data_IF_945566656536
#
_entry.id   IF_945566656536
#
_cell.length_a   1.000
_cell.length_b   1.000
_cell.length_c   1.000
_cell.angle_alpha   90.00
_cell.angle_beta   90.00
_cell.angle_gamma   90.00
#
_symmetry.space_group_name_H-M   'P 1'
#
loop_
_entity.id
_entity.type
_entity.pdbx_description
1 polymer ?
#
# COMPACT_ATOMS: atom_id res chain seq x y z
N UNK A 1 -0.61 10.43 -6.09
CA UNK A 1 -0.53 9.40 -5.12
C UNK A 1 0.37 9.66 -3.70
N UNK A 2 1.26 11.14 -4.03
CA UNK A 2 1.72 11.32 -2.40
C UNK A 2 1.55 12.03 -2.02
N UNK A 3 0.16 12.51 -1.46
CA UNK A 3 -0.76 12.99 -0.39
C UNK A 3 -1.31 12.18 0.41
N UNK A 4 -1.59 10.90 -0.40
CA UNK A 4 -1.94 9.86 0.43
C UNK A 4 -0.94 9.05 1.18
N UNK A 5 0.24 8.62 0.32
CA UNK A 5 1.34 8.57 0.89
C UNK A 5 1.76 9.11 2.38
N UNK A 6 1.94 10.67 1.82
CA UNK A 6 2.48 11.64 3.25
C UNK A 6 1.59 11.05 4.56
N UNK A 7 0.30 11.55 4.19
CA UNK A 7 -0.69 10.31 5.17
C UNK A 7 -0.66 9.58 5.70
N UNK A 8 -0.09 8.56 5.33
CA UNK A 8 -0.07 7.22 5.88
C UNK A 8 1.40 7.11 6.17
N UNK A 9 2.30 7.62 6.08
CA UNK A 9 3.89 8.16 6.71
C UNK A 9 2.93 8.43 7.90
N UNK A 10 2.61 9.62 8.22
CA UNK A 10 2.16 10.10 9.32
C UNK A 10 1.51 9.27 10.20
N UNK A 11 0.42 8.74 10.13
CA UNK A 11 -0.68 7.60 10.91
C UNK A 11 0.78 6.54 11.34
N UNK A 12 1.24 5.60 10.74
CA UNK A 12 2.53 5.11 10.61
C UNK A 12 3.45 5.80 11.79
N UNK A 13 3.66 6.09 11.75
CA UNK A 13 4.85 7.37 12.82
C UNK A 13 4.30 8.19 13.97
N UNK A 14 2.77 8.15 13.96
CA UNK A 14 1.78 8.17 15.03
C UNK A 14 1.74 10.04 14.71
N UNK A 15 2.30 11.04 14.17
CA UNK A 15 1.95 11.81 14.23
C UNK A 15 0.48 12.40 13.28
N UNK A 16 0.37 13.22 14.00
CA UNK A 16 -1.13 14.45 13.47
C UNK A 16 -1.07 14.81 12.17
N UNK A 17 -2.16 14.31 11.45
CA UNK A 17 -2.40 14.24 9.69
C UNK A 17 -3.12 15.95 9.91
N UNK A 18 -2.63 17.11 9.85
CA UNK A 18 -2.71 18.14 9.82
C UNK A 18 -1.90 18.55 8.20
N UNK A 19 -2.41 20.31 7.95
CA UNK A 19 -2.11 21.10 6.65
C UNK A 19 -0.31 20.92 6.67
N UNK A 20 0.24 21.38 7.95
CA UNK A 20 1.80 21.88 8.20
C UNK A 20 2.44 20.88 8.02
N UNK A 21 2.16 19.21 8.81
CA UNK A 21 2.64 18.11 8.78
C UNK A 21 2.80 17.16 7.27
N UNK A 22 1.60 17.20 6.66
CA UNK A 22 1.49 16.84 5.28
C UNK A 22 2.20 17.96 4.29
N UNK A 23 2.59 18.99 4.58
CA UNK A 23 3.34 19.56 3.64
C UNK A 23 4.80 20.11 3.84
N UNK A 24 5.00 19.10 5.05
CA UNK A 24 6.46 19.47 5.37
C UNK A 24 6.87 18.15 4.78
N UNK A 25 6.46 16.89 4.88
CA UNK A 25 6.59 15.60 4.10
C UNK A 25 6.50 15.88 2.79
N UNK A 26 5.58 16.09 2.33
CA UNK A 26 6.05 16.25 0.73
C UNK A 26 7.13 17.22 0.78
N UNK A 27 6.96 18.44 0.76
CA UNK A 27 8.43 19.77 0.71
C UNK A 27 9.73 18.80 0.92
N UNK A 28 9.74 17.94 2.25
CA UNK A 28 11.03 17.28 2.12
C UNK A 28 11.17 16.23 0.78
N UNK A 29 10.45 15.30 0.47
CA UNK A 29 10.33 14.74 -1.02
C UNK A 29 10.31 15.63 -2.32
N UNK A 30 10.38 16.88 -1.74
CA UNK A 30 10.55 17.51 -3.18
C UNK A 30 9.75 17.50 -3.97
N UNK A 31 8.75 17.66 -3.46
CA UNK A 31 7.40 17.78 -4.72
C UNK A 31 6.71 18.91 -3.97
N UNK A 32 6.53 19.86 -5.17
CA UNK A 32 5.54 21.35 -5.30
C UNK A 32 4.10 20.55 -4.92
N UNK A 33 4.00 21.37 -3.42
CA UNK A 33 2.75 21.46 -2.72
C UNK A 33 1.54 21.60 -3.24
N UNK A 34 0.70 21.65 -3.22
CA UNK A 34 -1.08 22.47 -3.65
C UNK A 34 -1.38 22.15 -2.34
N UNK A 35 -2.01 23.64 -1.80
CA UNK A 35 -2.61 23.59 -0.91
C UNK A 35 -3.95 23.27 -0.58
N UNK A 36 -4.62 23.39 -1.87
CA UNK A 36 -6.16 22.95 -1.90
C UNK A 36 -6.23 21.41 -1.78
N UNK A 37 -4.87 20.56 -1.95
CA UNK A 37 -5.22 18.82 -2.33
C UNK A 37 -4.98 18.73 -0.39
N UNK A 38 -4.06 19.44 0.09
CA UNK A 38 -3.61 19.13 1.52
C UNK A 38 -5.02 19.59 2.08
N UNK A 39 -5.46 20.53 1.83
CA UNK A 39 -6.88 20.61 2.64
C UNK A 39 -7.79 19.68 2.36
N UNK A 40 -8.37 19.72 1.15
CA UNK A 40 -9.14 18.18 0.79
C UNK A 40 -8.96 16.74 1.14
N UNK A 41 -7.51 16.50 1.37
CA UNK A 41 -6.87 15.26 2.05
C UNK A 41 -7.21 15.72 3.49
N UNK A 42 -6.97 16.04 4.15
CA UNK A 42 -7.13 16.75 6.08
C UNK A 42 -8.56 16.34 5.83
N UNK A 43 -9.61 17.36 5.31
CA UNK A 43 -11.26 17.24 5.72
C UNK A 43 -11.77 16.23 5.29
N UNK A 44 -11.10 14.81 4.43
CA UNK A 44 -11.68 14.09 3.98
C UNK A 44 -11.21 12.77 4.95
N UNK A 45 -9.97 13.45 6.04
CA UNK A 45 -9.55 11.80 7.07
C UNK A 45 -10.08 12.39 8.37
N UNK A 46 -10.84 13.78 8.65
CA UNK A 46 -11.65 14.20 9.98
C UNK A 46 -11.69 13.21 10.85
N UNK A 47 -12.87 12.56 9.81
CA UNK A 47 -13.71 11.14 10.35
C UNK A 47 -13.35 9.93 10.33
N UNK A 48 -12.00 9.33 9.68
CA UNK A 48 -11.50 8.19 8.94
C UNK A 48 -10.77 7.59 9.74
N UNK A 49 -11.18 6.64 10.26
CA UNK A 49 -9.84 5.57 10.82
C UNK A 49 -9.45 5.08 9.68
N UNK A 50 -7.95 5.28 9.98
CA UNK A 50 -6.96 4.79 9.05
C UNK A 50 -6.85 3.38 9.33
N UNK A 51 -6.91 2.65 10.22
CA UNK A 51 -6.42 1.37 10.50
C UNK A 51 -7.44 0.51 9.89
N UNK A 52 -8.67 0.94 10.17
CA UNK A 52 -9.81 -0.13 10.21
C UNK A 52 -10.13 -0.10 8.50
N UNK A 53 -9.66 1.19 7.96
CA UNK A 53 -9.69 0.79 6.73
C UNK A 53 -8.45 0.29 6.00
N UNK A 54 -7.60 0.63 6.36
CA UNK A 54 -6.16 -0.93 5.93
C UNK A 54 -6.47 -2.19 5.90
N UNK A 55 -7.07 -2.13 7.35
CA UNK A 55 -7.33 -3.90 7.86
C UNK A 55 -8.84 -4.47 6.51
N UNK A 56 -9.40 -3.30 6.48
CA UNK A 56 -11.13 -3.43 5.50
C UNK A 56 -10.49 -3.59 4.18
N UNK A 57 -9.90 -3.21 3.62
CA UNK A 57 -9.36 -3.22 2.31
C UNK A 57 -8.11 -3.97 2.13
N UNK A 58 -7.37 -4.68 3.09
CA UNK A 58 -6.17 -5.70 2.97
C UNK A 58 -7.38 -6.93 3.00
N UNK A 59 -8.58 -7.19 3.46
CA UNK A 59 -9.44 -8.35 3.81
C UNK A 59 -10.17 -8.43 2.17
N UNK A 60 -10.31 -7.01 1.57
CA UNK A 60 -11.24 -7.45 0.48
C UNK A 60 -10.63 -8.13 -0.54
N UNK A 61 -11.37 -9.17 -1.43
CA UNK A 61 -10.85 -10.04 -2.54
C UNK A 61 -10.38 -9.61 -3.45
N UNK A 62 -9.03 -9.72 -3.98
CA UNK A 62 -8.43 -8.89 -4.79
C UNK A 62 -9.28 -9.60 -5.77
N UNK A 63 -10.29 -8.61 -6.76
CA UNK A 63 -11.33 -8.77 -7.67
C UNK A 63 -10.23 -8.00 -8.64
N UNK A 64 -9.85 -8.27 -9.71
CA UNK A 64 -8.90 -7.88 -10.52
C UNK A 64 -9.26 -6.62 -10.89
N UNK A 65 -8.35 -5.64 -10.65
CA UNK A 65 -8.67 -4.06 -11.43
C UNK A 65 -8.69 -4.39 -12.50
N UNK A 66 -10.25 -4.20 -12.76
CA UNK A 66 -10.99 -3.65 -14.37
C UNK A 66 -10.88 -1.95 -13.83
N UNK A 67 -9.75 -2.13 -14.67
CA UNK A 67 -9.73 -0.25 -15.17
C UNK A 67 -11.24 0.17 -15.37
N UNK A 68 -11.60 1.95 -15.06
CA UNK A 68 -13.27 2.12 -15.30
C UNK A 68 -13.86 2.86 -14.21
N UNK A 69 -13.65 4.23 -14.22
CA UNK A 69 -14.92 4.75 -14.13
C UNK A 69 -15.38 5.34 -12.75
N UNK A 70 -15.23 6.38 -12.44
CA UNK A 70 -16.05 7.06 -11.19
C UNK A 70 -17.55 7.05 -11.83
N UNK A 71 -18.38 6.51 -10.17
CA UNK A 71 -19.53 6.99 -9.85
C UNK A 71 -20.71 5.95 -10.74
N UNK A 72 -21.64 5.85 -8.99
CA UNK A 72 -23.44 6.00 -9.05
C UNK A 72 -23.79 4.70 -8.69
N UNK A 73 -24.75 4.46 -8.15
CA UNK A 73 -25.64 3.31 -7.63
C UNK A 73 -26.54 2.72 -8.32
N UNK A 74 -27.03 1.89 -7.92
CA UNK A 74 -28.71 1.52 -8.18
C UNK A 74 -28.55 -0.03 -9.48
N UNK A 75 -28.79 -1.27 -8.69
CA UNK A 75 -30.08 -2.15 -9.18
C UNK A 75 -29.93 -3.01 -10.09
N UNK A 76 -30.00 -4.15 -9.63
CA UNK A 76 -30.69 -5.23 -10.30
C UNK A 76 -30.13 -6.22 -11.33
N UNK A 77 -30.34 -7.93 -10.80
CA UNK A 77 -30.65 -8.27 -11.36
C UNK A 77 -29.97 -9.26 -12.90
N UNK A 78 -29.28 -10.05 -12.94
CA UNK A 78 -30.30 -11.68 -13.22
C UNK A 78 -29.25 -12.65 -13.07
N UNK A 79 -29.22 -13.90 -13.24
CA UNK A 79 -28.56 -15.05 -13.15
C UNK A 79 -27.64 -15.57 -14.48
N UNK A 80 -26.56 -15.96 -13.76
CA UNK A 80 -25.90 -17.09 -14.71
C UNK A 80 -24.91 -18.20 -14.08
N UNK A 81 -25.44 -19.10 -14.02
CA UNK A 81 -24.85 -20.62 -13.74
C UNK A 81 -23.87 -20.57 -14.89
N UNK A 82 -22.55 -20.96 -14.52
CA UNK A 82 -21.74 -21.81 -14.95
C UNK A 82 -20.84 -22.42 -14.53
N UNK A 83 -21.10 -23.70 -14.02
CA UNK A 83 -20.43 -24.85 -14.18
C UNK A 83 -19.57 -24.87 -14.86
N UNK A 84 -18.18 -25.09 -14.15
CA UNK A 84 -17.05 -25.40 -15.10
C UNK A 84 -15.63 -26.36 -14.01
N UNK A 85 -15.73 -27.47 -14.25
CA UNK A 85 -14.55 -28.52 -13.13
C UNK A 85 -13.38 -27.56 -14.25
N UNK A 86 -12.43 -28.77 -13.54
CA UNK A 86 -10.85 -29.12 -13.71
C UNK A 86 -10.03 -28.23 -13.85
N UNK A 87 -9.48 -28.06 -12.90
CA UNK A 87 -7.57 -28.88 -12.89
C UNK A 87 -6.62 -28.62 -11.95
N UNK A 88 -6.80 -29.57 -11.25
CA UNK A 88 -6.28 -30.43 -10.33
C UNK A 88 -4.99 -30.44 -10.82
N UNK A 89 -3.40 -29.66 -10.58
CA UNK A 89 -2.23 -30.32 -10.64
C UNK A 89 -1.43 -29.44 -9.75
N UNK A 90 -1.06 -30.35 -8.83
CA UNK A 90 0.68 -30.14 -8.69
C UNK A 90 1.89 -28.56 -8.63
N UNK A 91 2.13 -28.56 -7.08
CA UNK A 91 3.47 -29.06 -7.01
C UNK A 91 3.82 -28.35 -5.67
N UNK A 92 3.74 -29.26 -4.79
CA UNK A 92 5.37 -29.52 -3.69
C UNK A 92 5.80 -28.48 -3.11
N UNK A 93 5.73 -28.39 -2.25
CA UNK A 93 6.22 -28.09 -0.42
C UNK A 93 7.13 -28.91 0.09
N UNK A 94 8.01 -29.07 -0.55
CA UNK A 94 9.11 -30.24 0.48
C UNK A 94 10.74 -28.92 0.29
N UNK A 95 11.46 -28.49 1.44
CA UNK A 95 11.94 -28.92 2.55
C UNK A 95 13.72 -28.54 1.85
N UNK A 96 14.35 -27.47 2.37
CA UNK A 96 15.71 -27.59 1.96
C UNK A 96 15.68 -26.13 2.84
N UNK A 97 16.04 -26.65 4.16
CA UNK A 97 17.20 -26.35 5.48
C UNK A 97 17.80 -27.18 6.11
N UNK A 98 19.15 -27.33 5.73
CA UNK A 98 20.00 -27.62 6.20
C UNK A 98 21.09 -26.93 5.49
N UNK A 99 21.94 -25.75 6.01
CA UNK A 99 22.87 -25.38 6.70
C UNK A 99 24.36 -26.28 6.34
N UNK A 100 25.44 -25.17 6.70
CA UNK A 100 27.12 -25.15 6.37
C UNK A 100 27.67 -24.86 5.25
N UNK A 101 28.21 -23.68 5.46
CA UNK A 101 29.57 -23.35 4.93
C UNK A 101 30.56 -22.72 3.45
N UNK A 102 30.57 -21.71 3.23
CA UNK A 102 31.63 -20.72 2.90
C UNK A 102 31.61 -19.94 3.48
N UNK A 103 32.54 -19.14 4.47
CA UNK A 103 33.14 -17.79 4.41
C UNK A 103 33.57 -17.22 3.52
N UNK A 104 33.39 -15.91 2.85
CA UNK A 104 34.49 -15.34 2.12
C UNK A 104 33.79 -14.06 1.82
N UNK A 105 34.56 -12.32 1.63
CA UNK A 105 34.49 -11.30 1.44
C UNK A 105 32.92 -10.82 0.63
N UNK A 106 32.84 -9.68 1.78
CA UNK A 106 31.58 -8.73 1.53
C UNK A 106 31.67 -7.73 2.10
N UNK A 107 33.29 -7.51 3.17
CA UNK A 107 33.22 -6.66 4.40
C UNK A 107 33.96 -5.14 4.17
N UNK A 108 34.81 -5.06 2.91
CA UNK A 108 35.46 -4.45 2.66
C UNK A 108 35.06 -2.70 1.87
N UNK A 109 33.88 -2.58 2.05
CA UNK A 109 33.92 -1.66 0.87
C UNK A 109 32.67 -0.39 1.69
N UNK A 110 32.41 -0.56 2.73
CA UNK A 110 31.57 0.03 3.67
C UNK A 110 32.64 1.44 4.59
N UNK A 111 33.80 0.80 5.13
CA UNK A 111 34.55 2.05 5.37
C UNK A 111 35.12 2.92 4.79
N UNK A 112 35.23 2.81 3.27
CA UNK A 112 35.60 4.14 2.36
C UNK A 112 34.78 5.33 2.23
N UNK A 113 33.58 5.11 2.19
CA UNK A 113 32.39 6.02 2.18
C UNK A 113 31.82 6.79 2.93
N UNK A 114 32.17 6.61 4.56
CA UNK A 114 31.84 7.45 5.20
C UNK A 114 33.76 8.23 6.35
N UNK A 115 34.61 8.05 5.61
CA UNK A 115 35.91 8.23 5.77
C UNK A 115 36.21 9.39 5.37
#
# INVERSE_FOLDING_TARGET
MEYVYAALILNETGEEINEDNVTGVLEAAGVDVEESRVKALVAALEDVDIEEAIETAAAAPAAGASAGGSADADASADEADADDDDDDDEAEAADEADDDEEEGDGGEGLGELFG
#
